data_IF_796324116521
#
_entry.id   IF_796324116521
#
_cell.length_a   1.000
_cell.length_b   1.000
_cell.length_c   1.000
_cell.angle_alpha   90.00
_cell.angle_beta   90.00
_cell.angle_gamma   90.00
#
_symmetry.space_group_name_H-M   'P 1'
#
loop_
_entity.id
_entity.type
_entity.pdbx_description
1 polymer ?
#
# COMPACT_ATOMS: atom_id res chain seq x y z
N UNK A 1 19.78 24.05 4.02
CA UNK A 1 18.93 24.15 2.77
C UNK A 1 19.50 22.85 1.62
N UNK A 2 19.62 21.91 1.88
CA UNK A 2 19.78 21.06 0.51
C UNK A 2 19.03 21.50 -0.72
N UNK A 3 19.89 22.10 -1.64
CA UNK A 3 19.06 21.79 -3.23
C UNK A 3 19.26 20.84 -3.89
N UNK A 4 18.09 19.73 -3.44
CA UNK A 4 18.49 18.63 -4.41
C UNK A 4 18.07 19.28 -6.17
N UNK A 5 18.87 18.75 -7.11
CA UNK A 5 18.25 18.70 -8.23
C UNK A 5 16.84 17.66 -8.56
N UNK A 6 15.70 18.79 -8.95
CA UNK A 6 14.67 17.65 -9.65
C UNK A 6 14.83 16.44 -10.36
N UNK A 7 13.91 15.71 -9.42
CA UNK A 7 14.12 14.17 -10.04
C UNK A 7 13.00 14.51 -10.98
N UNK A 8 13.70 13.77 -12.01
CA UNK A 8 13.05 13.63 -13.66
C UNK A 8 11.68 12.76 -14.01
N UNK A 9 10.72 13.64 -13.63
CA UNK A 9 9.41 12.92 -13.38
C UNK A 9 9.75 11.66 -14.95
N UNK A 10 8.60 10.52 -14.33
CA UNK A 10 8.79 9.40 -15.23
C UNK A 10 7.80 10.15 -16.67
N UNK A 11 8.44 9.61 -17.69
CA UNK A 11 7.37 10.41 -19.13
C UNK A 11 6.55 9.11 -18.97
N UNK A 12 6.37 8.55 -18.58
CA UNK A 12 5.10 7.31 -18.51
C UNK A 12 3.78 7.05 -17.32
N UNK A 13 2.53 7.90 -17.70
CA UNK A 13 1.58 8.08 -16.74
C UNK A 13 1.47 6.79 -16.40
N UNK A 14 1.24 5.78 -16.86
CA UNK A 14 0.39 4.78 -16.58
C UNK A 14 1.98 3.50 -16.27
N UNK A 15 1.38 2.47 -15.31
CA UNK A 15 2.28 1.97 -15.35
C UNK A 15 2.67 0.32 -16.47
N UNK A 16 1.25 0.43 -17.17
CA UNK A 16 0.88 -0.47 -18.44
C UNK A 16 1.44 0.06 -19.69
N UNK A 17 1.65 -0.99 -20.34
CA UNK A 17 2.35 -0.58 -22.01
C UNK A 17 1.04 -0.52 -22.41
N UNK A 18 0.20 -0.77 -22.44
CA UNK A 18 -1.64 -0.79 -23.02
C UNK A 18 -2.69 -1.11 -22.54
N UNK A 19 -3.50 -1.07 -23.20
CA UNK A 19 -5.09 -1.39 -22.60
C UNK A 19 -5.31 -3.10 -21.91
N UNK A 20 -4.46 -3.54 -23.21
CA UNK A 20 -5.04 -5.38 -22.99
C UNK A 20 -4.19 -5.98 -21.37
N UNK A 21 -2.87 -5.08 -21.16
CA UNK A 21 -1.79 -5.16 -20.01
C UNK A 21 -2.76 -4.82 -19.11
N UNK A 22 -3.47 -3.50 -19.16
CA UNK A 22 -4.47 -2.96 -18.07
C UNK A 22 -5.28 -3.98 -17.49
N UNK A 23 -6.27 -4.12 -18.23
CA UNK A 23 -7.23 -5.45 -18.18
C UNK A 23 -7.10 -6.33 -17.88
N UNK A 24 -5.87 -7.38 -18.42
CA UNK A 24 -5.64 -8.49 -17.51
C UNK A 24 -5.17 -8.37 -16.27
N UNK A 25 -4.87 -7.42 -15.82
CA UNK A 25 -4.05 -7.11 -14.25
C UNK A 25 -5.52 -5.98 -13.68
N UNK A 26 -5.89 -6.02 -14.09
CA UNK A 26 -7.42 -6.07 -13.41
C UNK A 26 -8.54 -7.22 -13.30
N UNK A 27 -8.30 -7.93 -13.79
CA UNK A 27 -8.90 -9.38 -14.17
C UNK A 27 -8.03 -10.18 -12.91
N UNK A 28 -7.10 -10.57 -13.48
CA UNK A 28 -6.03 -10.69 -12.06
C UNK A 28 -6.30 -10.50 -10.39
N UNK A 29 -6.58 -9.04 -10.72
CA UNK A 29 -6.85 -8.36 -9.25
C UNK A 29 -7.92 -8.48 -8.51
N UNK A 30 -8.76 -8.71 -9.72
CA UNK A 30 -10.19 -9.34 -8.90
C UNK A 30 -10.25 -10.56 -8.41
N UNK A 31 -9.53 -11.23 -9.57
CA UNK A 31 -9.67 -12.87 -8.70
C UNK A 31 -8.71 -13.00 -7.25
N UNK A 32 -7.81 -11.80 -7.28
CA UNK A 32 -6.54 -12.08 -5.70
C UNK A 32 -7.55 -11.41 -4.71
N UNK A 33 -8.56 -10.55 -4.91
CA UNK A 33 -9.06 -9.75 -4.11
C UNK A 33 -10.62 -10.92 -3.76
N UNK A 34 -11.25 -11.89 -4.22
CA UNK A 34 -11.57 -12.70 -4.10
C UNK A 34 -10.96 -13.77 -3.47
N UNK A 35 -9.88 -13.52 -2.95
CA UNK A 35 -9.33 -14.54 -1.61
C UNK A 35 -8.58 -13.65 -1.01
N UNK A 36 -9.70 -13.14 0.27
CA UNK A 36 -8.71 -12.29 1.34
C UNK A 36 -7.68 -13.24 2.00
N UNK A 37 -7.43 -14.15 2.29
CA UNK A 37 -6.21 -15.16 3.26
C UNK A 37 -5.67 -15.01 2.73
N UNK A 38 -5.47 -14.27 1.46
CA UNK A 38 -3.74 -14.30 0.94
C UNK A 38 -3.23 -13.27 0.58
N UNK A 39 -2.39 -12.96 1.69
CA UNK A 39 -1.80 -11.63 2.83
C UNK A 39 -0.21 -11.80 2.19
N UNK A 40 0.41 -10.82 1.26
CA UNK A 40 1.67 -10.76 0.81
C UNK A 40 2.25 -10.89 2.12
N UNK A 41 3.44 -10.94 2.26
CA UNK A 41 4.80 -11.10 2.99
C UNK A 41 5.82 -9.44 3.14
N UNK A 42 6.08 -8.73 3.98
CA UNK A 42 7.02 -7.68 3.71
C UNK A 42 6.42 -6.44 3.07
N UNK A 43 4.78 -6.68 3.57
CA UNK A 43 3.92 -5.12 3.98
C UNK A 43 3.53 -4.99 5.43
N UNK A 44 3.76 -5.38 6.57
CA UNK A 44 2.88 -4.91 7.45
C UNK A 44 1.61 -5.25 7.69
N UNK A 45 1.20 -5.98 7.12
CA UNK A 45 -0.13 -6.41 7.02
C UNK A 45 -0.16 -8.12 8.22
N UNK A 46 0.48 -8.65 8.18
CA UNK A 46 0.65 -9.86 8.72
C UNK A 46 1.07 -9.72 10.23
N UNK A 47 0.82 -10.42 11.07
CA UNK A 47 0.09 -10.57 12.68
C UNK A 47 1.84 -10.93 13.28
N UNK A 48 2.52 -11.38 12.43
CA UNK A 48 4.22 -11.74 12.78
C UNK A 48 5.04 -10.63 12.42
N UNK A 49 4.58 -9.39 11.48
CA UNK A 49 5.45 -8.17 11.01
C UNK A 49 4.67 -7.42 12.48
N UNK A 50 3.95 -7.36 13.08
CA UNK A 50 2.94 -6.26 13.90
C UNK A 50 3.96 -6.47 15.26
N UNK A 51 4.30 -5.31 15.94
CA UNK A 51 4.84 -5.08 17.02
C UNK A 51 3.74 -5.71 18.47
N UNK A 52 3.72 -6.85 19.03
CA UNK A 52 2.82 -6.83 20.00
C UNK A 52 1.84 -8.14 19.23
N UNK A 53 1.89 -8.00 18.36
CA UNK A 53 0.75 -9.34 17.81
C UNK A 53 -0.51 -8.72 17.61
N UNK A 54 -0.92 -7.56 17.20
CA UNK A 54 -2.37 -6.75 17.33
C UNK A 54 -1.85 -5.78 16.23
N UNK A 55 -3.01 -5.55 15.63
CA UNK A 55 -2.97 -4.60 14.42
C UNK A 55 -2.84 -3.04 14.75
N UNK A 56 -2.00 -2.15 14.43
CA UNK A 56 -1.50 -0.63 14.96
C UNK A 56 -2.87 0.13 14.76
N UNK A 57 -3.83 0.12 15.60
CA UNK A 57 -5.18 0.86 15.71
C UNK A 57 -4.89 2.55 16.01
N UNK A 58 -3.25 2.91 16.11
CA UNK A 58 -3.44 4.44 16.38
C UNK A 58 -2.04 4.48 15.85
N UNK A 59 -2.25 5.73 14.98
CA UNK A 59 -0.84 6.66 14.43
C UNK A 59 -0.75 7.44 14.58
N UNK A 60 0.33 8.74 15.22
CA UNK A 60 0.80 9.75 15.70
C UNK A 60 1.69 10.52 14.31
N UNK A 61 0.87 11.19 13.58
CA UNK A 61 1.49 12.01 12.72
C UNK A 61 1.82 13.64 13.58
N UNK A 62 3.02 14.04 13.18
CA UNK A 62 3.73 14.88 13.61
C UNK A 62 4.02 16.03 12.38
N UNK A 63 3.18 17.03 12.38
CA UNK A 63 3.31 17.91 11.15
C UNK A 63 4.05 18.86 11.59
N UNK A 64 4.93 18.73 10.45
CA UNK A 64 6.64 19.16 10.83
C UNK A 64 7.62 19.16 11.73
N UNK A 65 8.19 20.04 12.34
CA UNK A 65 9.26 19.85 13.40
C UNK A 65 9.17 20.79 15.24
N UNK A 66 8.16 21.12 14.54
CA UNK A 66 7.52 22.05 16.16
C UNK A 66 5.84 21.30 15.94
N UNK A 67 5.50 20.56 14.93
CA UNK A 67 4.04 21.12 15.32
C UNK A 67 3.68 20.10 16.41
N UNK A 68 2.29 20.21 17.52
CA UNK A 68 1.64 18.91 17.98
C UNK A 68 1.32 17.92 17.25
N UNK A 69 1.23 16.66 18.06
CA UNK A 69 1.09 15.35 17.56
C UNK A 69 -0.17 15.24 17.04
N UNK A 70 -0.38 14.83 16.12
CA UNK A 70 -1.83 14.48 15.85
C UNK A 70 -2.33 12.75 15.86
N UNK A 71 -2.82 12.32 16.95
CA UNK A 71 -3.40 10.94 16.86
C UNK A 71 -4.37 10.70 15.83
N UNK A 72 -4.22 9.88 15.22
CA UNK A 72 -5.38 9.41 14.13
C UNK A 72 -6.13 7.97 14.97
N UNK A 73 -6.80 7.76 15.20
CA UNK A 73 -7.59 6.82 15.37
C UNK A 73 -8.20 5.67 14.00
N UNK A 74 -7.11 4.09 13.79
CA UNK A 74 -7.17 3.93 12.53
C UNK A 74 -8.32 2.38 13.23
N UNK A 75 -9.40 2.02 13.18
CA UNK A 75 -9.87 1.05 14.11
C UNK A 75 -9.95 -0.07 12.97
N UNK A 76 -9.39 -1.47 13.12
CA UNK A 76 -9.27 -2.49 12.67
C UNK A 76 -10.55 -3.18 11.32
N UNK A 77 -11.46 -2.84 12.17
CA UNK A 77 -12.43 -3.34 11.17
C UNK A 77 -12.45 -2.40 9.71
N UNK A 78 -12.32 -0.77 10.27
CA UNK A 78 -12.19 0.12 8.65
C UNK A 78 -11.01 -0.56 7.85
N UNK A 79 -9.86 -0.38 8.59
CA UNK A 79 -8.91 0.26 8.05
C UNK A 79 -7.62 -1.38 7.52
N UNK A 80 -7.96 -2.29 8.37
CA UNK A 80 -7.37 -3.71 7.97
C UNK A 80 -7.89 -4.23 6.73
N UNK A 81 -8.98 -4.36 6.31
CA UNK A 81 -9.63 -4.70 4.85
C UNK A 81 -9.12 -3.85 3.73
N UNK A 82 -8.91 -2.83 3.87
CA UNK A 82 -8.24 -1.03 2.99
C UNK A 82 -6.57 -1.84 2.79
N UNK A 83 -6.27 -2.02 3.75
CA UNK A 83 -4.66 -2.07 3.99
C UNK A 83 -4.66 -3.43 3.28
N UNK A 84 -4.86 -4.74 3.70
CA UNK A 84 -4.96 -6.05 2.97
C UNK A 84 -5.10 -5.89 1.45
N UNK A 85 -6.27 -5.41 1.21
CA UNK A 85 -6.67 -5.26 -0.55
C UNK A 85 -5.12 -4.44 -1.43
N UNK A 86 -4.90 -3.22 -0.70
CA UNK A 86 -3.84 -2.67 -1.14
C UNK A 86 -2.78 -3.28 -1.49
N UNK A 87 -2.30 -4.02 -0.32
CA UNK A 87 -1.10 -5.43 -0.35
C UNK A 87 -1.09 -5.84 -1.15
N UNK A 88 -2.01 -6.72 -1.35
CA UNK A 88 -2.71 -7.65 -2.78
C UNK A 88 -2.35 -6.66 -4.14
N UNK A 89 -2.96 -5.59 -3.88
CA UNK A 89 -2.91 -5.00 -5.16
C UNK A 89 -1.30 -4.74 -6.14
N UNK A 90 -0.42 -3.92 -4.65
CA UNK A 90 0.44 -3.99 -4.83
C UNK A 90 1.72 -4.67 -4.95
N UNK A 91 1.19 -5.44 -4.48
CA UNK A 91 2.24 -7.11 -4.70
C UNK A 91 2.00 -7.48 -6.05
N UNK A 92 0.88 -7.94 -5.85
CA UNK A 92 0.70 -8.49 -7.57
C UNK A 92 1.11 -7.40 -9.30
N UNK A 93 0.60 -6.16 -8.48
CA UNK A 93 1.36 -4.98 -9.67
C UNK A 93 2.61 -4.96 -9.53
N UNK A 94 3.46 -5.22 -8.44
CA UNK A 94 4.88 -5.29 -8.91
C UNK A 94 5.62 -6.73 -9.07
N UNK A 95 4.84 -7.73 -9.24
CA UNK A 95 5.36 -8.96 -9.84
C UNK A 95 4.64 -9.07 -11.14
N UNK A 96 3.82 -8.24 -11.92
CA UNK A 96 3.34 -8.00 -12.88
C UNK A 96 4.24 -7.51 -14.00
N UNK A 97 4.76 -5.61 -13.41
CA UNK A 97 5.56 -5.35 -14.12
C UNK A 97 7.17 -6.02 -14.41
N UNK A 98 7.70 -7.12 -13.27
CA UNK A 98 8.99 -7.57 -13.23
C UNK A 98 9.23 -9.03 -13.75
#
# INVERSE_FOLDING_TARGET
NIRHQPIKVARHRSPFQDLDAENTFLELLDNMLSHPNILPEDYGILEDEWDGNDYPEVESIRPGTSGKELLVILPRAFWFPRAAQWTQALDLLTRYLH
#
